data_IF_036890725653
#
_entry.id   IF_036890725653
#
_cell.length_a   1.000
_cell.length_b   1.000
_cell.length_c   1.000
_cell.angle_alpha   90.00
_cell.angle_beta   90.00
_cell.angle_gamma   90.00
#
_symmetry.space_group_name_H-M   'P 1'
#
loop_
_entity.id
_entity.type
_entity.pdbx_description
1 polymer ?
#
# COMPACT_ATOMS: atom_id res chain seq x y z
N UNK A 1 -12.47 17.67 -16.74
CA UNK A 1 -12.03 16.19 -16.57
C UNK A 1 -12.87 15.42 -16.21
N UNK A 2 -13.57 14.22 -17.21
CA UNK A 2 -14.03 13.20 -16.29
C UNK A 2 -13.07 12.02 -16.75
N UNK A 3 -12.42 11.36 -14.99
CA UNK A 3 -11.58 10.70 -15.23
C UNK A 3 -12.25 9.44 -16.06
N UNK A 4 -11.51 8.83 -16.75
CA UNK A 4 -12.51 7.47 -17.55
C UNK A 4 -12.35 6.41 -15.99
N UNK A 5 -13.24 6.12 -15.85
CA UNK A 5 -13.65 4.86 -14.63
C UNK A 5 -12.99 3.37 -15.51
N UNK A 6 -11.99 3.88 -15.69
CA UNK A 6 -11.65 2.05 -15.70
C UNK A 6 -11.16 1.39 -14.63
N UNK A 7 -11.81 0.56 -14.65
CA UNK A 7 -11.69 -0.19 -13.30
C UNK A 7 -10.33 -0.76 -12.90
N UNK A 8 -10.18 -0.12 -11.28
CA UNK A 8 -8.39 -0.67 -10.76
C UNK A 8 -7.82 -1.80 -11.23
N UNK A 9 -8.48 -3.19 -11.54
CA UNK A 9 -7.91 -4.49 -11.97
C UNK A 9 -7.68 -4.09 -13.24
N UNK A 10 -7.96 -3.43 -14.11
CA UNK A 10 -7.10 -3.07 -15.40
C UNK A 10 -6.33 -2.50 -16.06
N UNK A 11 -6.05 -1.38 -15.16
CA UNK A 11 -4.75 -0.77 -14.39
C UNK A 11 -3.82 -1.73 -14.64
N UNK A 12 -2.16 -1.34 -15.16
CA UNK A 12 -0.98 -2.34 -15.27
C UNK A 12 -0.63 -1.16 -13.94
N UNK A 13 -0.49 0.06 -14.07
CA UNK A 13 0.22 1.03 -12.95
C UNK A 13 -0.98 1.20 -12.23
N UNK A 14 -0.77 1.26 -10.47
CA UNK A 14 -1.75 1.88 -9.67
C UNK A 14 -1.00 3.60 -8.84
N UNK A 15 -1.21 4.64 -8.75
CA UNK A 15 -0.98 5.06 -7.68
C UNK A 15 -0.89 4.70 -6.50
N UNK A 16 -0.19 4.49 -5.45
CA UNK A 16 -0.37 4.70 -3.67
C UNK A 16 -1.59 4.43 -3.29
N UNK A 17 -2.48 5.50 -3.59
CA UNK A 17 -3.93 5.47 -2.97
C UNK A 17 -5.14 4.50 -3.66
N UNK A 18 -4.68 4.57 -5.11
CA UNK A 18 -5.40 2.85 -5.76
C UNK A 18 -4.78 1.87 -5.14
N UNK A 19 -3.80 1.81 -5.34
CA UNK A 19 -3.70 0.90 -4.58
C UNK A 19 -4.09 0.31 -3.19
N UNK A 20 -3.77 1.24 -2.12
CA UNK A 20 -4.30 0.74 -0.84
C UNK A 20 -5.85 0.65 -0.87
N UNK A 21 -6.82 1.29 -2.16
CA UNK A 21 -8.66 1.06 -2.32
C UNK A 21 -8.38 -0.44 -2.76
N UNK A 22 -7.47 -0.84 -3.65
CA UNK A 22 -7.48 -1.79 -4.37
C UNK A 22 -7.60 -3.34 -3.67
N UNK A 23 -6.74 -3.08 -2.60
CA UNK A 23 -6.28 -3.98 -1.43
C UNK A 23 -6.59 -4.22 -0.45
N UNK A 24 -7.16 -3.67 -0.01
CA UNK A 24 -8.19 -2.83 0.90
C UNK A 24 -7.14 -2.96 1.83
N UNK A 25 -6.03 -1.54 2.10
CA UNK A 25 -5.04 -1.62 2.43
C UNK A 25 -5.09 -0.05 3.52
N UNK A 26 -4.41 -0.14 5.01
CA UNK A 26 -4.64 1.26 5.66
C UNK A 26 -3.50 2.54 4.92
N UNK A 27 -4.46 3.15 4.13
CA UNK A 27 -3.27 4.19 2.94
C UNK A 27 -1.83 5.12 4.27
N UNK A 28 -2.47 5.02 5.45
CA UNK A 28 -1.10 5.29 6.16
C UNK A 28 -0.11 4.62 6.25
N UNK A 29 -0.36 3.09 6.39
CA UNK A 29 0.48 2.36 6.68
C UNK A 29 1.19 1.70 5.52
N UNK A 30 0.31 1.94 3.98
CA UNK A 30 1.16 1.82 3.34
C UNK A 30 1.82 2.91 2.30
N UNK A 31 1.68 3.23 2.74
CA UNK A 31 2.60 4.97 2.21
C UNK A 31 4.11 4.92 3.34
N UNK A 32 3.86 4.29 4.87
CA UNK A 32 4.87 4.37 5.15
C UNK A 32 5.54 3.00 5.10
N UNK A 33 5.11 2.10 5.06
CA UNK A 33 6.08 0.59 3.82
C UNK A 33 5.99 1.30 2.94
N UNK A 34 6.19 2.16 1.72
CA UNK A 34 6.81 2.40 0.42
C UNK A 34 7.80 3.69 1.09
N UNK A 35 7.67 3.74 1.78
CA UNK A 35 8.62 4.75 2.43
C UNK A 35 10.25 4.42 2.95
N UNK A 36 9.95 2.99 3.70
CA UNK A 36 10.90 2.12 4.20
C UNK A 36 11.99 1.85 3.56
N UNK A 37 12.07 1.44 2.36
CA UNK A 37 12.50 0.39 1.76
C UNK A 37 12.55 1.02 0.00
N UNK A 38 12.89 0.25 -0.86
CA UNK A 38 13.07 0.33 -2.47
C UNK A 38 12.36 -1.60 -2.69
N UNK A 39 11.58 -1.30 -3.46
CA UNK A 39 10.45 -2.92 -3.85
C UNK A 39 10.52 -2.85 -5.36
N UNK A 40 10.65 -3.88 -5.59
CA UNK A 40 10.62 -4.40 -7.18
C UNK A 40 9.28 -3.90 -7.74
N UNK A 41 8.31 -3.90 -7.09
CA UNK A 41 7.15 -3.65 -7.30
C UNK A 41 6.61 -1.89 -7.51
N UNK A 42 7.74 -1.49 -7.39
CA UNK A 42 7.66 0.25 -7.23
C UNK A 42 8.34 0.77 -8.06
N UNK A 43 7.52 1.69 -8.76
CA UNK A 43 7.98 2.68 -10.46
C UNK A 43 8.08 3.88 -9.78
N UNK A 44 8.77 4.39 -10.15
CA UNK A 44 9.46 6.45 -10.06
C UNK A 44 9.21 6.70 -11.59
N UNK A 45 8.08 7.70 -11.51
CA UNK A 45 7.53 8.81 -12.98
C UNK A 45 7.94 9.83 -12.25
N UNK A 46 9.45 10.49 -11.97
CA UNK A 46 9.68 12.09 -11.59
C UNK A 46 9.64 11.49 -9.89
N UNK A 47 8.68 12.47 -9.45
CA UNK A 47 8.29 12.67 -8.07
C UNK A 47 7.41 11.51 -7.13
N UNK A 48 6.82 11.21 -8.47
CA UNK A 48 5.63 10.39 -8.36
C UNK A 48 5.75 9.00 -8.26
N UNK A 49 5.69 8.25 -7.13
CA UNK A 49 5.56 6.54 -6.93
C UNK A 49 3.90 6.11 -7.78
N UNK A 50 4.74 5.02 -8.26
CA UNK A 50 3.69 4.26 -8.62
C UNK A 50 3.57 2.27 -8.41
N UNK A 51 2.77 2.26 -8.42
CA UNK A 51 2.80 0.57 -8.07
C UNK A 51 2.41 -0.37 -9.74
N UNK A 52 3.57 -1.64 -9.63
CA UNK A 52 3.33 -2.34 -11.04
C UNK A 52 1.95 -3.33 -10.05
N UNK A 53 1.01 -3.23 -10.50
CA UNK A 53 -0.14 -4.63 -9.95
C UNK A 53 0.18 -5.57 -9.90
N UNK A 54 0.64 -6.61 -10.96
CA UNK A 54 0.97 -7.55 -10.78
C UNK A 54 2.06 -7.78 -9.89
N UNK A 55 3.29 -7.44 -9.89
CA UNK A 55 4.42 -7.36 -8.94
C UNK A 55 3.86 -7.20 -7.19
N UNK A 56 3.32 -6.52 -7.63
CA UNK A 56 2.59 -6.27 -5.65
C UNK A 56 2.01 -7.42 -5.49
N UNK A 57 1.16 -7.82 -6.48
CA UNK A 57 0.18 -9.17 -5.80
C UNK A 57 1.00 -10.20 -5.79
N UNK A 58 2.47 -10.37 -6.71
CA UNK A 58 3.27 -11.95 -6.08
C UNK A 58 4.05 -11.18 -5.03
N UNK A 59 4.23 -9.74 -4.85
CA UNK A 59 4.66 -9.80 -3.64
C UNK A 59 4.62 -9.75 -2.05
N UNK A 60 2.71 -10.00 -2.51
CA UNK A 60 1.90 -10.34 -0.88
C UNK A 60 1.94 -11.33 -0.95
N UNK A 61 2.09 -12.35 -1.77
CA UNK A 61 2.26 -14.46 -2.22
C UNK A 61 2.95 -14.94 -1.81
N UNK A 62 4.25 -13.72 -2.17
CA UNK A 62 5.86 -14.37 -0.90
C UNK A 62 5.40 -13.75 0.27
N UNK A 63 4.91 -12.54 1.18
CA UNK A 63 5.38 -12.29 2.25
C UNK A 63 3.54 -11.96 2.42
N UNK A 64 3.21 -13.50 3.10
CA UNK A 64 1.99 -14.46 4.14
C UNK A 64 2.14 -13.22 5.23
N UNK A 65 0.97 -12.57 5.51
CA UNK A 65 0.49 -12.08 6.68
C UNK A 65 1.18 -10.33 6.39
N UNK A 66 1.54 -10.23 5.54
CA UNK A 66 1.72 -8.40 5.23
C UNK A 66 0.47 -7.42 4.88
N UNK A 67 -0.04 -8.41 4.08
CA UNK A 67 -1.73 -7.38 3.93
C UNK A 67 -2.63 -7.43 5.32
N UNK A 68 -2.38 -8.50 5.78
CA UNK A 68 -2.68 -8.12 7.36
C UNK A 68 -2.66 -6.98 8.09
N UNK A 69 -0.90 -7.28 7.92
CA UNK A 69 -0.41 -6.17 8.90
C UNK A 69 -0.73 -4.56 7.99
N UNK A 70 -0.90 -4.59 6.90
CA UNK A 70 -1.12 -3.14 6.34
C UNK A 70 -2.52 -3.11 6.30
N UNK A 71 -3.35 -3.86 6.23
CA UNK A 71 -4.87 -3.29 6.56
C UNK A 71 -5.07 -3.23 7.82
N UNK A 72 -4.82 -3.52 9.25
CA UNK A 72 -5.03 -3.54 10.24
C UNK A 72 -4.49 -2.40 10.75
N UNK A 73 -5.28 -0.92 11.24
CA UNK A 73 -4.53 -0.25 11.99
C UNK A 73 -3.87 -0.75 13.51
N UNK A 74 -2.79 -1.65 13.51
CA UNK A 74 -2.18 -1.43 15.13
C UNK A 74 -2.64 -0.02 15.61
N UNK A 75 -3.34 -0.39 16.55
CA UNK A 75 -4.01 0.31 17.85
C UNK A 75 -2.80 1.04 18.33
N UNK A 76 -2.42 2.41 18.77
CA UNK A 76 -1.69 2.60 19.27
C UNK A 76 -1.76 1.92 21.18
N UNK A 77 -0.97 0.73 21.01
CA UNK A 77 -0.76 0.62 22.46
C UNK A 77 0.17 1.61 23.02
N UNK A 78 -0.30 2.46 23.54
CA UNK A 78 0.51 3.58 24.32
C UNK A 78 0.67 2.67 25.89
N UNK A 79 1.76 2.24 25.32
CA UNK A 79 2.29 1.79 27.02
C UNK A 79 2.28 2.09 27.70
N UNK A 80 2.48 3.86 27.81
CA UNK A 80 3.12 4.55 28.88
C UNK A 80 2.24 5.58 29.76
N UNK A 81 0.93 5.42 29.56
CA UNK A 81 -0.37 5.85 30.60
C UNK A 81 -1.17 5.10 31.30
N UNK A 82 -0.11 3.75 31.73
CA UNK A 82 -0.88 2.78 33.15
C UNK A 82 -0.20 2.66 34.20
N UNK A 83 0.60 4.07 34.37
CA UNK A 83 1.47 4.19 35.27
C UNK A 83 1.18 5.71 36.17
N UNK A 84 0.24 5.42 36.71
CA UNK A 84 -0.37 6.38 37.91
C UNK A 84 -1.52 5.58 39.09
#
# INVERSE_FOLDING_TARGET
MKAHDVALGEKEYLNPSEAATYWNLSRRKFFRFLNQGKYSFLAYFGNRKLILRVEFEKYLRDNQGLKEELANGQARTNKKRLET
#
